data_IF_287743104265
#
_entry.id   IF_287743104265
#
_cell.length_a   1.000
_cell.length_b   1.000
_cell.length_c   1.000
_cell.angle_alpha   90.00
_cell.angle_beta   90.00
_cell.angle_gamma   90.00
#
_symmetry.space_group_name_H-M   'P 1'
#
loop_
_entity.id
_entity.type
_entity.pdbx_description
1 polymer ?
#
# COMPACT_ATOMS: atom_id res chain seq x y z
N UNK A 1 -10.91 18.30 30.00
CA UNK A 1 -10.62 17.20 29.45
C UNK A 1 -11.63 16.45 28.88
N UNK A 2 -11.35 16.12 28.10
CA UNK A 2 -12.98 15.76 27.15
C UNK A 2 -12.56 13.67 26.86
N UNK A 3 -13.86 13.09 27.33
CA UNK A 3 -13.80 11.50 27.41
C UNK A 3 -13.51 11.26 26.11
N UNK A 4 -12.20 10.40 25.58
CA UNK A 4 -12.09 9.60 24.68
C UNK A 4 -13.14 8.42 24.23
N UNK A 5 -13.98 9.08 23.22
CA UNK A 5 -14.53 8.03 22.67
C UNK A 5 -13.84 7.33 21.82
N UNK A 6 -13.66 6.05 22.57
CA UNK A 6 -13.63 4.43 22.09
C UNK A 6 -14.54 4.53 21.00
N UNK A 7 -13.41 3.60 19.94
CA UNK A 7 -13.94 3.29 18.84
C UNK A 7 -14.76 1.97 19.57
N UNK A 8 -15.92 1.40 19.58
CA UNK A 8 -16.25 0.61 20.30
C UNK A 8 -16.18 -0.38 18.96
N UNK A 9 -15.29 -1.05 18.46
CA UNK A 9 -15.59 -2.67 17.41
C UNK A 9 -15.92 -3.29 18.64
N UNK A 10 -17.12 -4.12 18.59
CA UNK A 10 -18.04 -5.15 18.77
C UNK A 10 -17.33 -6.47 18.78
N UNK A 11 -16.53 -6.71 18.80
CA UNK A 11 -15.67 -8.51 18.24
C UNK A 11 -16.70 -9.13 19.14
N UNK A 12 -17.38 -10.01 19.17
CA UNK A 12 -17.97 -10.94 19.41
C UNK A 12 -16.70 -12.47 19.27
N UNK A 13 -16.26 -12.98 20.27
CA UNK A 13 -14.91 -14.14 20.24
C UNK A 13 -15.92 -15.32 20.05
N UNK A 14 -15.72 -15.82 18.78
CA UNK A 14 -15.29 -16.54 17.86
C UNK A 14 -14.00 -16.45 17.10
N UNK A 15 -13.17 -17.74 17.43
CA UNK A 15 -12.15 -17.68 17.11
C UNK A 15 -12.08 -18.20 15.34
N UNK A 16 -12.12 -17.06 14.52
CA UNK A 16 -12.57 -17.61 13.03
C UNK A 16 -10.94 -16.92 13.09
N UNK A 17 -10.47 -17.63 11.60
CA UNK A 17 -8.69 -16.94 11.47
C UNK A 17 -8.77 -16.03 10.67
N UNK A 18 -8.47 -14.90 11.18
CA UNK A 18 -8.60 -13.19 10.98
C UNK A 18 -8.20 -13.15 9.16
N UNK A 19 -9.64 -12.56 8.30
CA UNK A 19 -8.72 -12.62 6.80
C UNK A 19 -7.82 -11.72 6.52
N UNK A 20 -6.58 -12.44 5.56
CA UNK A 20 -5.70 -11.43 5.23
C UNK A 20 -6.43 -10.10 4.78
N UNK A 21 -4.75 -9.39 4.86
CA UNK A 21 -4.96 -7.93 4.47
C UNK A 21 -5.49 -7.80 3.13
N UNK A 22 -6.42 -7.16 2.79
CA UNK A 22 -6.87 -6.58 1.71
C UNK A 22 -6.57 -6.14 0.30
N UNK A 23 -5.29 -5.81 1.03
CA UNK A 23 -4.31 -4.99 0.42
C UNK A 23 -3.05 -6.04 -0.59
N UNK A 24 -2.74 -5.67 -1.73
CA UNK A 24 -1.36 -5.84 -2.49
C UNK A 24 -0.04 -5.18 -2.04
N UNK A 25 1.03 -5.55 -2.52
CA UNK A 25 2.44 -5.46 -2.35
C UNK A 25 2.50 -4.07 -3.19
N UNK A 26 1.91 -4.27 -4.77
CA UNK A 26 1.86 -3.13 -5.65
C UNK A 26 0.58 -2.29 -4.87
N UNK A 27 -0.30 -2.31 -4.49
CA UNK A 27 -0.99 -1.34 -3.97
C UNK A 27 -0.13 -0.25 -3.16
N UNK A 28 0.25 -0.71 -2.32
CA UNK A 28 0.82 -0.50 -0.72
C UNK A 28 2.10 0.18 -1.73
N UNK A 29 3.33 -0.04 -2.52
CA UNK A 29 3.90 0.63 -2.93
C UNK A 29 3.86 1.74 -3.59
N UNK A 30 2.97 1.55 -4.68
CA UNK A 30 2.48 2.31 -5.85
C UNK A 30 1.63 3.31 -5.08
N UNK A 31 0.39 3.51 -4.35
CA UNK A 31 -0.17 4.61 -3.73
C UNK A 31 0.84 5.13 -2.81
N UNK A 32 1.85 4.83 -1.78
CA UNK A 32 3.18 5.42 -1.03
C UNK A 32 4.29 5.67 -1.73
N UNK A 33 4.39 5.76 -3.30
CA UNK A 33 5.49 6.03 -3.75
C UNK A 33 4.40 7.31 -5.01
N UNK A 34 2.98 7.47 -5.16
CA UNK A 34 2.57 8.41 -5.51
C UNK A 34 1.96 9.87 -4.64
N UNK A 35 2.00 9.13 -2.99
CA UNK A 35 2.05 9.79 -2.31
C UNK A 35 3.40 11.05 -1.93
N UNK A 36 4.60 10.20 -2.14
CA UNK A 36 5.41 10.63 -2.09
C UNK A 36 6.14 11.98 -2.81
N UNK A 37 6.00 11.11 -3.93
CA UNK A 37 6.74 12.04 -5.22
C UNK A 37 5.38 12.81 -6.30
N UNK A 38 4.58 12.55 -6.23
CA UNK A 38 3.47 13.20 -7.29
C UNK A 38 3.29 14.90 -6.92
N UNK A 39 3.01 15.52 -7.99
CA UNK A 39 2.86 17.28 -7.09
C UNK A 39 2.29 17.29 -6.60
N UNK A 40 2.61 18.17 -5.54
CA UNK A 40 1.80 18.23 -4.00
C UNK A 40 0.50 18.69 -4.23
N UNK A 41 0.28 19.53 -4.96
CA UNK A 41 -1.01 20.17 -5.42
C UNK A 41 -1.90 18.95 -6.06
N UNK A 42 -1.43 18.19 -6.92
CA UNK A 42 -2.41 17.34 -7.48
C UNK A 42 -2.59 15.93 -6.29
N UNK A 43 -1.78 15.48 -5.43
CA UNK A 43 -1.91 14.66 -4.03
C UNK A 43 -2.74 15.36 -3.08
N UNK A 44 -3.07 16.44 -3.15
CA UNK A 44 -3.46 17.28 -2.03
C UNK A 44 -5.48 17.49 -2.91
N UNK A 45 -5.22 17.79 -4.12
CA UNK A 45 -6.72 17.98 -4.33
C UNK A 45 -7.21 16.87 -4.54
N UNK A 46 -6.65 15.44 -4.47
CA UNK A 46 -7.11 14.10 -4.52
C UNK A 46 -7.47 14.10 -3.01
N UNK A 47 -6.68 13.75 -2.47
CA UNK A 47 -6.98 13.45 -1.21
C UNK A 47 -7.47 14.63 0.13
N UNK A 48 -7.84 15.75 0.07
CA UNK A 48 -8.66 16.57 0.66
C UNK A 48 -9.67 16.45 0.44
N UNK A 49 -10.90 16.40 1.26
CA UNK A 49 -12.51 16.46 0.99
C UNK A 49 -12.89 17.55 0.56
N UNK A 50 -12.15 18.66 0.52
CA UNK A 50 -13.47 20.14 0.73
C UNK A 50 -13.70 20.65 -1.24
N UNK A 51 -12.70 19.73 -2.37
CA UNK A 51 -12.82 19.64 -3.25
C UNK A 51 -13.73 19.35 -4.37
N UNK A 52 -14.91 20.25 -4.44
CA UNK A 52 -15.86 19.97 -5.41
C UNK A 52 -15.34 20.47 -6.63
N UNK A 53 -14.09 19.67 -7.34
CA UNK A 53 -13.71 19.94 -8.58
C UNK A 53 -14.83 19.49 -9.49
N UNK A 54 -15.28 20.47 -10.03
CA UNK A 54 -16.44 20.16 -10.90
C UNK A 54 -15.12 19.57 -12.26
N UNK A 55 -14.53 17.97 -12.83
CA UNK A 55 -14.68 17.87 -14.39
C UNK A 55 -13.75 17.74 -14.61
N UNK A 56 -12.98 17.55 -14.65
CA UNK A 56 -11.18 17.62 -15.46
C UNK A 56 -10.63 16.13 -14.51
N UNK A 57 -10.79 15.02 -15.64
CA UNK A 57 -10.27 13.99 -15.12
C UNK A 57 -9.29 14.12 -14.88
N UNK A 58 -8.48 13.36 -13.84
CA UNK A 58 -6.66 13.26 -13.25
C UNK A 58 -6.10 13.26 -14.14
N UNK A 59 -5.18 13.70 -15.06
CA UNK A 59 -4.06 13.50 -15.99
C UNK A 59 -2.87 12.16 -15.47
N UNK A 60 -3.08 11.55 -15.06
CA UNK A 60 -2.37 10.51 -14.04
C UNK A 60 -1.59 9.76 -15.10
N UNK A 61 -0.84 10.03 -15.07
CA UNK A 61 0.38 8.78 -16.28
C UNK A 61 0.50 7.77 -14.94
N UNK A 62 0.39 6.70 -15.36
CA UNK A 62 0.83 5.74 -14.33
C UNK A 62 2.14 5.14 -14.07
N UNK A 63 2.53 5.05 -15.09
CA UNK A 63 3.65 4.68 -15.94
C UNK A 63 4.75 5.83 -15.98
N UNK A 64 4.70 6.99 -15.61
CA UNK A 64 5.67 8.15 -15.23
C UNK A 64 6.71 7.71 -14.16
N UNK A 65 8.43 7.72 -14.65
CA UNK A 65 9.18 6.77 -13.84
C UNK A 65 9.24 7.17 -12.42
N UNK A 66 8.72 8.53 -12.21
CA UNK A 66 8.80 9.25 -10.92
C UNK A 66 7.87 8.74 -9.96
N UNK A 67 6.73 7.80 -10.37
CA UNK A 67 5.57 7.36 -10.13
C UNK A 67 5.78 5.65 -9.78
N UNK A 68 6.70 5.49 -10.38
CA UNK A 68 7.52 3.68 -10.13
C UNK A 68 7.69 3.47 -8.93
N UNK A 69 7.26 2.89 -7.92
CA UNK A 69 8.11 2.35 -6.74
C UNK A 69 9.43 1.94 -7.28
N UNK A 70 10.65 2.01 -6.50
CA UNK A 70 11.81 1.75 -6.67
C UNK A 70 11.71 0.53 -6.63
N UNK A 71 12.72 -0.39 -6.75
CA UNK A 71 12.96 -2.37 -6.16
C UNK A 71 12.94 -2.34 -5.01
N UNK A 72 13.69 -1.82 -4.21
CA UNK A 72 14.01 -1.51 -2.37
C UNK A 72 12.43 -1.24 -1.97
N UNK A 73 11.27 -0.38 -2.22
CA UNK A 73 10.22 0.26 -1.80
C UNK A 73 9.55 -1.07 -1.45
N UNK A 74 9.06 -1.40 -3.39
CA UNK A 74 8.54 -2.64 -3.85
C UNK A 74 8.84 -4.23 -2.95
N UNK A 75 10.11 -4.47 -2.78
CA UNK A 75 11.05 -5.48 -1.91
C UNK A 75 10.03 -5.31 -0.19
N UNK A 76 10.04 -4.06 0.11
CA UNK A 76 9.78 -3.85 1.59
C UNK A 76 8.62 -4.06 1.53
N UNK A 77 8.08 -3.30 0.64
CA UNK A 77 6.11 -3.30 0.29
C UNK A 77 5.96 -4.75 1.13
N UNK A 78 6.63 -5.41 -0.05
CA UNK A 78 6.15 -6.96 0.14
C UNK A 78 6.02 -7.78 1.55
N UNK A 79 7.55 -7.48 1.81
CA UNK A 79 7.74 -7.83 3.27
C UNK A 79 6.31 -7.78 4.57
N UNK A 80 6.43 -6.48 4.45
CA UNK A 80 5.37 -5.90 5.42
C UNK A 80 4.16 -6.08 5.46
N UNK A 81 3.57 -6.51 3.85
CA UNK A 81 2.34 -7.29 3.93
C UNK A 81 2.76 -9.12 4.61
N UNK A 82 3.80 -9.57 3.97
CA UNK A 82 4.02 -10.81 4.48
C UNK A 82 3.94 -10.68 6.00
N UNK A 83 4.29 -9.73 6.81
CA UNK A 83 4.29 -9.71 8.25
C UNK A 83 2.95 -9.51 8.81
N UNK A 84 1.99 -8.47 8.17
CA UNK A 84 1.00 -8.11 8.67
C UNK A 84 -0.23 -9.45 8.53
N UNK A 85 0.62 -9.78 7.42
CA UNK A 85 -1.07 -10.99 7.26
C UNK A 85 -0.45 -12.45 7.77
N UNK A 86 0.75 -13.07 8.82
CA UNK A 86 0.88 -13.60 9.94
C UNK A 86 -0.12 -13.62 11.07
N UNK A 87 -0.49 -14.69 11.33
CA UNK A 87 -2.10 -15.24 11.97
C UNK A 87 -1.40 -14.40 13.49
N UNK A 88 -0.20 -14.25 14.02
CA UNK A 88 0.20 -14.05 15.43
C UNK A 88 0.44 -12.31 15.10
N UNK A 89 0.40 -11.87 14.08
CA UNK A 89 0.23 -10.12 13.34
C UNK A 89 -1.29 -9.40 14.18
N UNK A 90 -2.09 -10.37 14.23
CA UNK A 90 -3.60 -9.50 14.66
C UNK A 90 -3.77 -8.41 13.97
N UNK A 91 -2.86 -7.89 13.09
CA UNK A 91 -2.95 -6.54 12.63
C UNK A 91 -4.38 -6.26 12.09
N UNK A 92 -5.08 -4.72 12.22
CA UNK A 92 -6.17 -4.03 11.77
C UNK A 92 -6.12 -4.00 10.47
N UNK A 93 -7.49 -4.49 9.67
CA UNK A 93 -7.97 -4.32 8.45
C UNK A 93 -7.39 -2.42 7.58
N UNK A 94 -7.52 -1.62 9.04
CA UNK A 94 -7.27 -0.14 8.89
C UNK A 94 -5.81 -0.07 8.70
N UNK A 95 -4.31 -0.87 9.65
CA UNK A 95 -3.35 -0.42 9.63
C UNK A 95 -2.80 0.21 8.32
N UNK A 96 -2.51 -0.61 7.24
CA UNK A 96 -2.57 0.06 5.61
C UNK A 96 -3.07 1.27 5.24
N UNK A 97 -4.85 1.59 5.52
CA UNK A 97 -4.87 2.91 4.89
C UNK A 97 -4.59 4.01 6.10
N UNK A 98 -4.62 3.94 7.32
CA UNK A 98 -4.12 4.52 7.79
C UNK A 98 -2.36 4.98 7.77
N UNK A 99 -1.66 4.12 7.71
CA UNK A 99 -0.27 4.46 7.33
C UNK A 99 -0.26 5.39 6.28
N UNK A 100 -0.75 4.93 5.15
CA UNK A 100 -0.90 5.90 4.04
C UNK A 100 -1.22 7.25 4.21
N UNK A 101 -2.13 7.66 5.05
CA UNK A 101 -2.97 8.71 5.36
C UNK A 101 -1.93 9.09 6.78
N UNK A 102 -0.70 9.19 7.51
CA UNK A 102 0.06 9.46 8.06
C UNK A 102 1.16 9.71 7.28
N UNK A 103 1.49 9.15 6.52
CA UNK A 103 2.59 9.04 5.20
C UNK A 103 2.17 10.70 4.36
N UNK A 104 0.78 10.64 4.10
CA UNK A 104 0.32 12.36 3.43
C UNK A 104 0.68 13.35 4.53
N UNK A 105 0.49 13.18 5.55
CA UNK A 105 0.63 14.21 6.41
C UNK A 105 1.88 14.72 6.49
N UNK A 106 2.44 13.44 6.70
CA UNK A 106 4.20 13.71 6.65
C UNK A 106 4.40 14.77 5.81
N UNK A 107 4.05 14.63 4.69
CA UNK A 107 4.14 15.08 3.19
C UNK A 107 4.08 16.06 3.27
N UNK A 108 2.67 16.98 3.35
CA UNK A 108 1.78 18.45 3.53
C UNK A 108 3.02 19.25 4.51
N UNK A 109 3.06 18.24 5.54
CA UNK A 109 4.54 19.37 6.99
C UNK A 109 5.31 19.41 6.41
N UNK A 110 6.09 18.46 5.92
CA UNK A 110 7.62 18.77 4.87
C UNK A 110 7.49 19.58 3.73
N UNK A 111 6.07 19.90 3.45
CA UNK A 111 6.70 21.34 2.31
C UNK A 111 6.53 22.81 2.43
N UNK A 112 6.17 22.87 3.41
CA UNK A 112 5.84 24.03 4.58
C UNK A 112 6.86 24.51 4.97
N UNK A 113 8.13 23.65 5.48
CA UNK A 113 9.50 24.20 5.41
C UNK A 113 10.46 24.28 4.47
N UNK A 114 11.25 25.79 4.32
CA UNK A 114 11.50 26.27 3.21
C UNK A 114 12.76 24.93 2.64
N UNK A 115 12.47 24.65 1.24
CA UNK A 115 12.56 24.11 0.45
C UNK A 115 14.26 23.59 0.06
N UNK A 116 15.15 24.78 0.66
CA UNK A 116 16.67 24.61 0.55
C UNK A 116 17.03 23.26 1.59
N UNK A 117 16.73 23.10 2.88
CA UNK A 117 17.33 21.95 3.34
C UNK A 117 16.22 20.72 3.38
N UNK A 118 15.27 20.79 3.01
CA UNK A 118 14.48 19.55 3.13
C UNK A 118 14.96 18.41 2.64
N UNK A 119 15.89 18.50 1.06
CA UNK A 119 15.83 17.38 0.04
C UNK A 119 16.93 16.97 0.69
N UNK A 120 17.41 16.96 2.34
CA UNK A 120 18.57 16.22 2.89
C UNK A 120 18.51 15.39 4.36
N UNK A 121 16.82 14.99 4.23
CA UNK A 121 16.67 14.05 5.48
C UNK A 121 17.19 12.30 5.03
N UNK A 122 17.16 12.10 3.62
CA UNK A 122 18.03 11.13 3.53
C UNK A 122 17.05 9.92 3.59
N UNK A 123 16.07 9.75 4.02
CA UNK A 123 15.37 9.20 4.20
C UNK A 123 14.62 8.11 2.97
N UNK A 124 14.88 6.77 3.05
CA UNK A 124 14.78 5.99 1.75
C UNK A 124 13.06 6.03 2.02
N UNK A 125 12.35 5.92 0.60
CA UNK A 125 10.64 5.71 1.08
C UNK A 125 10.38 4.60 1.31
N UNK A 126 11.12 2.99 1.22
CA UNK A 126 10.78 1.80 1.60
C UNK A 126 11.00 1.98 3.01
N UNK A 127 11.55 3.11 3.85
CA UNK A 127 11.65 3.02 5.69
C UNK A 127 10.93 3.53 5.90
N UNK A 128 10.18 5.27 5.35
CA UNK A 128 9.22 6.03 5.53
C UNK A 128 7.59 5.01 5.15
N UNK A 129 7.75 4.34 4.43
CA UNK A 129 6.41 3.45 4.20
C UNK A 129 6.29 2.67 5.81
N UNK A 130 7.63 1.77 5.80
CA UNK A 130 7.55 0.61 6.51
C UNK A 130 7.38 1.19 8.20
N UNK A 131 8.00 2.77 8.51
CA UNK A 131 7.88 3.30 9.70
C UNK A 131 5.96 3.91 10.15
N UNK A 132 5.88 4.29 8.77
CA UNK A 132 4.29 4.59 8.77
C UNK A 132 3.71 3.82 9.31
N UNK A 133 3.66 2.18 8.37
CA UNK A 133 3.13 0.95 8.88
C UNK A 133 3.33 0.34 10.40
N UNK A 134 3.98 0.52 10.70
CA UNK A 134 4.53 0.11 12.18
C UNK A 134 3.82 1.06 12.99
N UNK A 135 3.81 2.40 13.07
CA UNK A 135 3.18 3.70 13.99
C UNK A 135 1.72 3.10 13.67
N UNK A 136 0.95 3.38 12.38
CA UNK A 136 -0.40 2.45 12.15
C UNK A 136 -0.76 1.27 12.75
N UNK A 137 0.29 0.33 12.73
CA UNK A 137 0.02 -0.70 13.20
C UNK A 137 0.06 -0.89 15.05
N UNK A 138 0.86 -0.05 15.90
CA UNK A 138 0.98 0.16 17.07
C UNK A 138 -0.62 0.70 17.80
N UNK A 139 -0.94 1.85 16.72
CA UNK A 139 -1.73 3.01 17.11
C UNK A 139 -2.97 1.97 17.24
N UNK A 140 -3.08 0.77 16.47
CA UNK A 140 -4.50 0.23 16.29
C UNK A 140 -4.65 -0.87 16.93
N UNK A 141 -3.34 -1.19 17.89
CA UNK A 141 -3.36 -3.08 18.36
C UNK A 141 -3.29 -2.89 19.62
N UNK A 142 -3.47 -1.69 20.18
CA UNK A 142 -3.55 -1.39 21.71
C UNK A 142 -3.19 -2.51 22.99
N UNK A 143 -1.79 -2.85 22.11
CA UNK A 143 -0.94 -3.85 22.43
C UNK A 143 0.54 -3.50 22.87
N UNK A 144 1.10 -3.19 23.22
CA UNK A 144 2.35 -3.56 23.91
C UNK A 144 3.43 -2.71 23.05
N UNK A 145 4.62 -2.53 24.00
CA UNK A 145 5.90 -2.63 22.85
C UNK A 145 6.06 -3.73 22.03
N UNK A 146 5.60 -4.32 20.57
CA UNK A 146 6.00 -4.77 20.07
C UNK A 146 7.74 -4.58 19.78
N UNK A 147 8.48 -5.10 20.14
CA UNK A 147 10.33 -4.97 19.94
C UNK A 147 10.23 -4.79 18.60
N UNK A 148 10.49 -3.17 18.19
CA UNK A 148 10.78 -2.46 17.14
C UNK A 148 12.62 -3.14 16.86
N UNK A 149 12.72 -3.65 17.41
CA UNK A 149 13.63 -4.63 16.89
C UNK A 149 13.48 -6.10 16.09
N UNK A 150 12.36 -6.61 16.42
CA UNK A 150 11.62 -8.20 15.53
C UNK A 150 10.77 -7.38 14.35
N UNK A 151 10.98 -5.99 14.24
CA UNK A 151 10.29 -5.82 12.95
C UNK A 151 11.30 -4.86 12.50
N UNK A 152 12.45 -4.39 12.45
CA UNK A 152 13.69 -4.44 11.83
C UNK A 152 14.77 -5.21 11.50
N UNK A 153 14.39 -6.37 12.33
CA UNK A 153 15.21 -8.14 11.56
C UNK A 153 14.45 -8.23 10.56
N UNK A 154 13.20 -8.21 10.60
CA UNK A 154 12.27 -9.02 9.68
C UNK A 154 12.41 -8.31 8.28
N UNK A 155 12.54 -7.07 8.37
CA UNK A 155 12.68 -6.11 7.41
C UNK A 155 13.86 -5.79 6.68
N UNK A 156 15.20 -6.40 7.27
CA UNK A 156 16.40 -6.24 6.98
C UNK A 156 16.81 -4.77 7.38
N UNK A 157 16.69 -3.71 8.19
CA UNK A 157 16.62 -2.39 8.78
C UNK A 157 17.28 -2.25 9.79
N UNK A 158 18.20 -1.15 9.83
CA UNK A 158 19.16 -0.50 11.20
C UNK A 158 18.34 -0.67 11.88
N UNK A 159 18.12 -0.48 13.43
CA UNK A 159 17.12 -0.38 14.48
C UNK A 159 16.83 0.78 14.90
N UNK A 160 18.03 1.22 14.86
CA UNK A 160 18.67 2.87 15.21
C UNK A 160 18.16 3.56 14.51
N UNK A 161 18.20 2.90 13.00
CA UNK A 161 18.09 4.69 12.24
C UNK A 161 16.29 4.20 11.70
N UNK A 162 15.62 2.81 12.02
CA UNK A 162 14.40 3.03 12.18
C UNK A 162 13.37 4.06 13.41
N UNK A 163 14.28 3.30 14.19
CA UNK A 163 13.87 4.43 15.36
C UNK A 163 13.78 6.01 15.21
N UNK A 164 15.07 6.26 14.46
CA UNK A 164 15.08 7.91 14.21
C UNK A 164 14.33 8.00 13.44
N UNK A 165 14.30 7.64 12.31
CA UNK A 165 13.11 7.77 11.54
C UNK A 165 11.79 8.21 11.89
N UNK A 166 11.09 6.91 12.72
CA UNK A 166 10.10 7.19 13.50
C UNK A 166 10.09 8.40 14.56
N UNK A 167 10.95 8.81 15.44
CA UNK A 167 10.69 9.76 15.85
C UNK A 167 10.80 11.18 15.07
N UNK A 168 11.26 11.56 13.82
CA UNK A 168 11.68 12.26 12.79
C UNK A 168 10.19 12.10 12.39
N UNK A 169 9.37 11.02 11.98
CA UNK A 169 8.20 11.14 11.17
C UNK A 169 6.47 11.42 12.24
N UNK A 170 6.87 11.17 13.43
CA UNK A 170 6.22 11.68 14.00
C UNK A 170 6.34 13.40 14.55
N UNK A 171 7.48 13.50 14.61
CA UNK A 171 7.70 14.93 15.15
C UNK A 171 7.22 15.81 13.91
N UNK A 172 7.36 15.63 12.55
CA UNK A 172 6.98 16.22 11.13
C UNK A 172 5.24 16.40 11.38
N UNK A 173 4.62 15.50 11.88
CA UNK A 173 3.24 15.03 11.94
C UNK A 173 3.09 15.45 13.34
N UNK A 174 3.78 16.33 14.36
CA UNK A 174 3.04 16.68 15.53
C UNK A 174 2.22 15.57 16.25
N UNK A 175 2.69 14.52 16.44
CA UNK A 175 2.34 13.38 16.94
C UNK A 175 1.00 13.34 16.13
N UNK A 176 0.57 13.86 15.89
CA UNK A 176 -1.14 14.03 15.22
C UNK A 176 -1.22 12.54 14.35
N UNK A 177 -1.27 11.19 15.23
CA UNK A 177 -1.57 9.91 14.84
C UNK A 177 -3.04 9.92 14.26
N UNK A 178 -4.18 10.32 15.13
CA UNK A 178 -5.36 10.46 15.26
C UNK A 178 -6.35 11.28 14.45
N UNK A 179 -6.82 10.62 13.30
CA UNK A 179 -7.87 11.06 12.31
C UNK A 179 -8.76 10.78 13.10
N UNK A 180 -10.09 11.84 12.24
CA UNK A 180 -11.35 12.15 12.03
C UNK A 180 -11.63 10.74 11.88
N UNK A 181 -13.16 10.37 11.91
CA UNK A 181 -13.65 9.10 11.32
C UNK A 181 -14.45 9.58 10.05
N UNK A 182 -14.77 10.26 9.71
CA UNK A 182 -14.98 11.00 8.24
C UNK A 182 -13.63 11.52 7.66
N UNK A 183 -13.09 12.12 8.03
CA UNK A 183 -11.57 11.98 7.81
C UNK A 183 -10.94 11.00 6.98
N UNK A 184 -10.81 9.98 7.70
CA UNK A 184 -9.89 8.71 7.68
C UNK A 184 -11.04 7.69 6.51
N UNK A 185 -12.52 7.70 6.52
CA UNK A 185 -13.30 7.35 5.60
C UNK A 185 -13.07 7.67 4.20
N UNK A 186 -13.14 9.35 3.97
CA UNK A 186 -13.01 10.19 3.25
C UNK A 186 -11.65 9.47 2.35
N UNK A 187 -10.55 9.76 3.34
CA UNK A 187 -9.13 9.10 2.61
C UNK A 187 -9.79 7.90 2.43
N UNK A 188 -9.41 6.98 3.13
CA UNK A 188 -9.36 5.84 2.44
C UNK A 188 -10.35 5.39 0.91
N UNK A 189 -11.75 5.74 1.13
CA UNK A 189 -12.38 6.31 -0.29
C UNK A 189 -11.34 6.30 -1.53
N UNK A 190 -10.93 6.89 -1.18
CA UNK A 190 -9.95 8.21 -2.15
C UNK A 190 -8.95 7.13 -2.47
N UNK A 191 -8.42 6.64 -1.98
CA UNK A 191 -6.94 5.50 -2.01
C UNK A 191 -7.19 4.31 -2.62
N UNK A 192 -8.38 4.44 -2.55
CA UNK A 192 -9.07 3.04 -2.99
C UNK A 192 -9.60 3.31 -4.92
N UNK A 193 -10.08 4.68 -4.74
CA UNK A 193 -10.65 4.86 -6.09
C UNK A 193 -9.51 5.12 -7.11
N UNK A 194 -8.64 5.86 -6.68
CA UNK A 194 -6.90 6.14 -6.97
C UNK A 194 -6.66 4.69 -7.68
N UNK A 195 -6.61 3.62 -6.65
CA UNK A 195 -6.00 2.41 -7.21
C UNK A 195 -6.85 1.42 -8.19
N UNK A 196 -8.30 1.60 -8.11
CA UNK A 196 -8.83 0.67 -9.09
C UNK A 196 -8.88 1.96 -10.45
N UNK A 197 -9.06 2.75 -10.20
CA UNK A 197 -8.90 3.94 -11.44
C UNK A 197 -7.76 4.34 -12.59
N UNK A 198 -6.34 4.32 -11.69
CA UNK A 198 -5.40 4.49 -12.03
C UNK A 198 -4.26 3.81 -12.17
N UNK A 199 -3.86 3.10 -11.29
CA UNK A 199 -2.51 2.36 -10.77
C UNK A 199 -2.93 0.86 -11.24
N UNK A 200 -4.19 0.21 -10.56
CA UNK A 200 -4.67 -1.52 -11.27
C UNK A 200 -4.29 -1.61 -12.49
N UNK A 201 -4.33 -1.29 -13.54
CA UNK A 201 -4.27 -1.64 -14.86
C UNK A 201 -2.88 -1.81 -14.87
N UNK A 202 -2.09 -0.46 -14.78
CA UNK A 202 -0.74 -0.49 -14.96
C UNK A 202 0.08 -1.46 -14.26
N UNK A 203 -0.07 -2.13 -12.85
CA UNK A 203 0.05 -2.98 -11.99
C UNK A 203 0.28 -4.15 -12.62
N UNK A 204 -0.61 -4.38 -13.79
CA UNK A 204 -0.70 -5.77 -14.43
C UNK A 204 1.08 -5.71 -15.39
N UNK A 205 1.37 -7.07 -14.72
CA UNK A 205 2.85 -7.28 -15.43
C UNK A 205 2.44 -7.08 -17.16
N UNK A 206 2.87 -6.56 -17.75
CA UNK A 206 3.06 -5.97 -19.07
C UNK A 206 3.30 -7.78 -19.86
N UNK A 207 2.82 -8.92 -20.06
CA UNK A 207 3.48 -10.08 -20.44
C UNK A 207 3.68 -9.49 -21.87
N UNK A 208 5.49 -9.66 -21.94
CA UNK A 208 6.33 -9.67 -22.97
C UNK A 208 5.25 -10.07 -24.66
N UNK A 209 5.76 -9.36 -25.40
CA UNK A 209 4.30 -9.55 -26.56
C UNK A 209 5.20 -11.19 -26.61
N UNK A 210 6.54 -11.30 -27.05
CA UNK A 210 6.96 -12.74 -26.86
C UNK A 210 6.40 -13.98 -26.48
N UNK A 211 6.20 -13.37 -25.06
CA UNK A 211 5.59 -14.58 -24.28
C UNK A 211 4.08 -14.46 -24.05
N UNK A 212 3.35 -13.55 -24.99
CA UNK A 212 2.14 -13.48 -25.50
C UNK A 212 1.45 -14.48 -26.67
N UNK A 213 2.78 -14.07 -27.65
CA UNK A 213 2.47 -15.45 -28.75
C UNK A 213 3.51 -16.90 -28.86
N UNK A 214 3.75 -16.84 -27.52
CA UNK A 214 4.18 -18.53 -27.05
C UNK A 214 3.31 -19.24 -26.31
N UNK A 215 2.62 -18.48 -25.25
CA UNK A 215 0.98 -18.80 -24.83
C UNK A 215 0.16 -18.83 -25.50
N UNK A 216 -0.28 -18.56 -26.64
CA UNK A 216 -1.19 -18.31 -27.83
C UNK A 216 -1.01 -19.22 -28.49
N UNK A 217 0.00 -19.99 -28.95
CA UNK A 217 0.76 -20.89 -29.89
C UNK A 217 0.06 -22.61 -28.79
N UNK A 218 1.55 -22.35 -27.59
CA UNK A 218 0.79 -23.49 -26.47
C UNK A 218 -0.73 -23.49 -26.41
N UNK A 219 -1.77 -22.80 -26.03
CA UNK A 219 -2.98 -22.86 -26.81
C UNK A 219 -3.55 -23.54 -27.69
N UNK A 220 -3.58 -23.28 -28.70
CA UNK A 220 -3.68 -23.22 -29.80
C UNK A 220 -3.20 -25.16 -30.43
N UNK A 221 -2.02 -25.17 -29.77
CA UNK A 221 -1.39 -26.60 -30.35
C UNK A 221 -2.46 -27.80 -28.75
N UNK A 222 -2.81 -27.67 -27.85
CA UNK A 222 -3.44 -28.40 -26.85
C UNK A 222 -4.96 -28.10 -27.60
N UNK A 223 -5.15 -27.76 -27.74
CA UNK A 223 -6.87 -27.30 -28.13
C UNK A 223 -6.76 -28.34 -29.72
N UNK A 224 -5.88 -28.56 -30.51
CA UNK A 224 -5.46 -29.13 -31.73
C UNK A 224 -4.95 -30.61 -31.21
N UNK A 225 -4.12 -30.92 -30.44
CA UNK A 225 -3.81 -32.24 -29.78
C UNK A 225 -5.16 -33.06 -29.13
N UNK A 226 -6.57 -32.25 -28.64
CA UNK A 226 -7.72 -32.52 -27.99
C UNK A 226 -8.63 -32.95 -28.91
N UNK A 227 -8.80 -32.02 -30.12
CA UNK A 227 -9.55 -32.42 -31.25
C UNK A 227 -9.25 -33.93 -31.82
N UNK A 228 -7.76 -34.05 -32.21
CA UNK A 228 -7.04 -34.74 -32.53
C UNK A 228 -7.40 -36.23 -31.73
N UNK A 229 -7.26 -35.92 -30.40
CA UNK A 229 -7.73 -37.60 -29.83
C UNK A 229 -8.90 -37.81 -29.89
N UNK A 230 -9.78 -36.74 -29.59
CA UNK A 230 -11.70 -36.80 -29.86
C UNK A 230 -12.03 -37.87 -30.92
N UNK A 231 -11.31 -37.43 -32.23
CA UNK A 231 -11.28 -38.04 -33.33
C UNK A 231 -11.00 -39.43 -33.36
N UNK A 232 -9.90 -39.54 -33.13
CA UNK A 232 -8.70 -41.39 -32.91
C UNK A 232 -9.93 -42.31 -31.86
N UNK A 233 -10.72 -41.75 -30.61
CA UNK A 233 -11.93 -42.34 -29.87
C UNK A 233 -12.66 -42.30 -30.43
N UNK A 234 -13.54 -41.81 -31.64
CA UNK A 234 -14.48 -41.87 -32.27
C UNK A 234 -14.34 -43.00 -34.18
N UNK A 235 -13.38 -43.31 -34.31
CA UNK A 235 -12.92 -43.89 -35.39
C UNK A 235 -12.46 -45.78 -34.58
N UNK A 236 -12.79 -45.42 -33.14
CA UNK A 236 -12.69 -47.12 -32.94
C UNK A 236 -14.01 -48.16 -33.23
N UNK A 237 -13.69 -49.19 -33.73
CA UNK A 237 -14.81 -50.20 -33.98
C UNK A 237 -15.22 -50.23 -32.73
N UNK A 238 -17.09 -50.15 -32.57
CA UNK A 238 -17.81 -50.63 -31.40
C UNK A 238 -17.84 -52.36 -31.45
#
# INVERSE_FOLDING_TARGET
MSPRAKLTILTTNKATAKPPQPYTAAFLARLSTFILHAPLDIVSSIFTLSSKCDGEPLRIDPNCMALQPDTLTSATCQRLLRMLNLPVAHASPSTIPLALHLLFRFRLASHGEDASDASSDGMGDGVLVAVSIYIAYKWLMDGGEENTKRWTEALGMNNEYFVYTEIQLLGRIEYRVWVQDEEYVGFKGKAEELWEGVFKKAARPTVPPSLRTKARLLAAAAEAAAVAAAAKLRALPL
#
